data_IF_904660426250
#
_entry.id   IF_904660426250
#
_cell.length_a   1.000
_cell.length_b   1.000
_cell.length_c   1.000
_cell.angle_alpha   90.00
_cell.angle_beta   90.00
_cell.angle_gamma   90.00
#
_symmetry.space_group_name_H-M   'P 1'
#
loop_
_entity.id
_entity.type
_entity.pdbx_description
1 polymer ?
#
# COMPACT_ATOMS: atom_id res chain seq x y z
N UNK A 1 3.75 1.46 -4.69
CA UNK A 1 3.45 1.13 -6.36
C UNK A 1 4.31 2.33 -6.90
N UNK A 2 4.81 1.67 -8.17
CA UNK A 2 5.41 2.66 -8.84
C UNK A 2 4.84 3.51 -9.33
N UNK A 3 5.60 4.47 -10.04
CA UNK A 3 4.39 5.78 -10.35
C UNK A 3 3.92 5.49 -11.80
N UNK A 4 2.59 5.24 -11.52
CA UNK A 4 2.19 4.65 -12.48
C UNK A 4 0.76 5.25 -12.74
N UNK A 5 -0.55 5.21 -13.28
CA UNK A 5 -1.35 5.71 -13.48
C UNK A 5 -2.54 4.93 -12.72
N UNK A 6 -2.09 3.56 -12.18
CA UNK A 6 -2.87 2.34 -11.29
C UNK A 6 -2.35 3.20 -9.74
N UNK A 7 -1.16 3.65 -9.60
CA UNK A 7 -0.99 4.18 -8.41
C UNK A 7 -1.77 5.53 -8.14
N UNK A 8 -2.24 6.59 -8.85
CA UNK A 8 -2.90 7.79 -8.96
C UNK A 8 -4.53 7.09 -8.80
N UNK A 9 -5.16 5.91 -8.93
CA UNK A 9 -5.90 5.04 -9.41
C UNK A 9 -6.36 4.52 -7.55
N UNK A 10 -5.18 3.86 -6.81
CA UNK A 10 -4.72 3.75 -5.20
C UNK A 10 -5.67 4.73 -4.30
N UNK A 11 -4.63 5.71 -4.90
CA UNK A 11 -4.71 7.33 -4.00
C UNK A 11 -6.10 7.88 -3.95
N UNK A 12 -6.91 7.61 -4.89
CA UNK A 12 -8.14 8.21 -4.87
C UNK A 12 -9.17 7.35 -4.81
N UNK A 13 -8.77 5.75 -4.95
CA UNK A 13 -9.44 5.28 -3.92
C UNK A 13 -9.70 4.85 -2.57
N UNK A 14 -8.48 5.15 -1.93
CA UNK A 14 -8.54 5.44 -0.31
C UNK A 14 -9.19 6.72 -0.15
N UNK A 15 -8.77 8.10 -0.46
CA UNK A 15 -9.46 9.56 -0.86
C UNK A 15 -11.39 8.97 -0.78
N UNK A 16 -11.84 8.31 -1.72
CA UNK A 16 -12.89 7.84 -2.16
C UNK A 16 -13.62 7.21 -1.06
N UNK A 17 -12.99 6.47 -0.41
CA UNK A 17 -13.24 5.77 0.54
C UNK A 17 -13.06 6.54 1.97
N UNK A 18 -13.35 7.91 1.94
CA UNK A 18 -12.73 8.56 3.13
C UNK A 18 -11.94 8.04 4.08
N UNK A 19 -11.04 7.51 3.60
CA UNK A 19 -9.68 7.08 4.79
C UNK A 19 -8.37 8.36 4.13
N UNK A 20 -7.10 8.24 4.61
CA UNK A 20 -6.15 9.01 4.23
C UNK A 20 -4.90 7.64 4.13
N UNK A 21 -3.95 8.44 3.12
CA UNK A 21 -3.20 7.41 2.69
C UNK A 21 -1.90 7.77 2.99
N UNK A 22 -1.07 7.07 3.17
CA UNK A 22 0.76 7.37 3.48
C UNK A 22 1.41 6.83 2.42
N UNK A 23 2.12 7.40 1.60
CA UNK A 23 3.03 6.82 0.41
C UNK A 23 4.05 6.42 1.11
N UNK A 24 4.70 4.66 0.97
CA UNK A 24 5.65 4.22 0.87
C UNK A 24 6.54 3.69 -0.07
N UNK A 25 8.37 3.60 -0.15
CA UNK A 25 8.65 3.79 -1.06
C UNK A 25 9.19 3.02 -1.13
N UNK A 26 8.93 1.67 -2.07
CA UNK A 26 9.71 0.36 -1.87
C UNK A 26 11.23 -0.04 -1.95
N UNK A 27 11.76 1.65 -2.21
CA UNK A 27 13.49 1.39 -2.19
C UNK A 27 13.85 1.46 -0.81
N UNK A 28 13.17 2.40 -0.21
CA UNK A 28 13.75 2.41 1.51
C UNK A 28 14.01 1.27 2.16
N UNK A 29 15.44 0.82 3.08
CA UNK A 29 15.57 -0.01 3.87
C UNK A 29 14.05 -0.68 4.41
N UNK A 30 14.20 -2.04 4.78
CA UNK A 30 12.94 -2.47 5.42
C UNK A 30 12.74 -1.75 7.16
N UNK A 31 13.83 -1.54 7.98
CA UNK A 31 13.94 -0.89 8.70
C UNK A 31 13.02 0.16 8.85
N UNK A 32 13.21 1.09 8.04
CA UNK A 32 12.34 2.52 7.96
C UNK A 32 10.26 1.76 7.73
N UNK A 33 10.42 1.12 6.39
CA UNK A 33 9.10 0.67 6.53
C UNK A 33 8.64 0.26 7.33
N UNK A 34 9.25 -0.59 8.17
CA UNK A 34 8.64 -1.34 9.55
C UNK A 34 8.15 0.09 10.42
N UNK A 35 9.03 0.91 10.87
CA UNK A 35 8.98 2.23 11.48
C UNK A 35 7.25 2.55 10.83
N UNK A 36 7.24 3.04 10.18
CA UNK A 36 6.35 3.34 9.18
C UNK A 36 4.82 3.43 9.21
N UNK A 37 5.04 1.43 9.01
CA UNK A 37 4.50 0.83 9.23
C UNK A 37 3.40 0.65 10.49
N UNK A 38 4.46 0.44 11.37
CA UNK A 38 3.81 0.64 13.03
C UNK A 38 3.87 1.98 13.78
N UNK A 39 4.28 3.13 13.38
CA UNK A 39 3.33 4.32 13.60
C UNK A 39 2.44 4.96 12.99
N UNK A 40 1.78 4.52 11.56
CA UNK A 40 0.94 4.90 11.03
C UNK A 40 -0.55 3.56 11.34
N UNK A 41 -0.27 2.53 11.73
CA UNK A 41 -1.06 1.34 12.47
C UNK A 41 -2.07 1.58 11.09
N UNK A 42 -1.62 1.03 9.83
CA UNK A 42 -3.08 1.39 8.50
C UNK A 42 -3.90 0.23 8.74
N UNK A 43 -4.90 0.39 8.77
CA UNK A 43 -6.08 -1.11 8.38
C UNK A 43 -5.74 -2.15 6.84
N UNK A 44 -5.32 -1.25 6.09
CA UNK A 44 -4.97 -1.79 4.87
C UNK A 44 -3.63 -1.51 3.82
N UNK A 45 -2.98 -1.78 3.19
CA UNK A 45 -2.08 -1.84 2.06
C UNK A 45 -2.03 -2.08 0.82
N UNK A 46 -2.46 -0.56 -0.21
CA UNK A 46 -2.53 -1.28 -1.38
C UNK A 46 -0.87 -1.30 -2.24
N UNK A 47 -0.46 -2.37 -2.84
CA UNK A 47 0.36 -2.86 -3.36
C UNK A 47 0.41 -3.63 -4.25
N UNK A 48 1.45 -4.03 -5.39
CA UNK A 48 1.26 -5.21 -6.15
C UNK A 48 2.04 -6.23 -5.54
N UNK A 49 1.22 -7.45 -6.79
CA UNK A 49 2.23 -9.09 -6.06
C UNK A 49 3.77 -9.17 -5.56
N UNK A 50 4.64 -8.56 -6.16
CA UNK A 50 5.87 -8.60 -5.92
C UNK A 50 6.71 -7.79 -4.95
N UNK A 51 5.58 -6.84 -4.91
CA UNK A 51 6.25 -5.86 -3.37
C UNK A 51 5.31 -7.17 -1.92
N UNK A 52 4.41 -7.62 -2.11
CA UNK A 52 3.16 -7.95 -1.42
C UNK A 52 4.17 -8.64 0.16
N UNK A 53 4.79 -9.86 -0.28
CA UNK A 53 5.87 -10.12 0.78
C UNK A 53 6.65 -9.41 1.64
N UNK A 54 6.62 -8.05 1.65
CA UNK A 54 7.55 -7.28 1.86
C UNK A 54 6.99 -6.67 3.35
N UNK A 55 5.78 -6.75 3.32
CA UNK A 55 4.59 -6.06 4.15
C UNK A 55 4.33 -7.88 4.95
N UNK A 56 4.68 -9.30 4.85
CA UNK A 56 4.44 -10.07 5.55
C UNK A 56 4.60 -9.78 7.35
N UNK A 57 3.93 -10.21 8.08
CA UNK A 57 4.16 -10.42 9.69
C UNK A 57 3.94 -9.02 10.43
N UNK A 58 3.14 -8.24 9.41
CA UNK A 58 1.92 -7.21 10.02
C UNK A 58 0.77 -7.30 9.78
N UNK A 59 -0.13 -6.86 10.74
CA UNK A 59 -1.89 -7.17 10.83
C UNK A 59 -2.09 -6.15 9.84
N UNK A 60 -2.22 -6.47 8.88
CA UNK A 60 -2.82 -5.23 7.97
C UNK A 60 -3.60 -6.50 6.56
N UNK A 61 -4.46 -5.72 5.87
CA UNK A 61 -5.33 -6.25 4.66
C UNK A 61 -4.04 -5.74 3.80
N UNK A 62 -3.45 -7.04 2.94
CA UNK A 62 -2.87 -6.49 1.44
C UNK A 62 -3.94 -6.46 0.47
N UNK A 63 -4.32 -5.46 -0.64
CA UNK A 63 -4.91 -5.52 -1.45
C UNK A 63 -3.75 -5.13 -2.57
N UNK A 64 -3.80 -6.11 -3.97
CA UNK A 64 -3.03 -6.28 -5.13
C UNK A 64 -3.50 -5.06 -6.13
N UNK A 65 -2.90 -4.37 -6.20
CA UNK A 65 -3.11 -3.61 -7.57
C UNK A 65 -4.43 -3.94 -8.56
N UNK A 66 -3.87 -4.71 -9.06
CA UNK A 66 -4.18 -5.55 -10.26
C UNK A 66 -5.60 -6.42 -9.47
N UNK A 67 -5.63 -6.28 -8.57
CA UNK A 67 -7.36 -7.04 -8.27
C UNK A 67 -8.48 -6.23 -8.82
N UNK A 68 -7.84 -4.67 -8.55
CA UNK A 68 -8.86 -3.29 -8.78
C UNK A 68 -8.94 -2.90 -9.76
N UNK A 69 -8.42 -4.03 -11.13
CA UNK A 69 -8.47 -3.52 -12.40
C UNK A 69 -10.12 -4.54 -13.24
N UNK A 70 -11.23 -5.04 -12.37
CA UNK A 70 -11.99 -5.90 -12.70
C UNK A 70 -13.50 -5.01 -12.54
N UNK A 71 -13.62 -4.03 -13.67
CA UNK A 71 -14.59 -4.08 -14.23
C UNK A 71 -15.18 -3.17 -15.77
#
# INVERSE_FOLDING_TARGET
LPRTAEAVVAILAVVKAGATYVPIDPSVPAARRDFVLSDAAPFAAITTTELADRLAGHDLLVVDISDLGGA
#
